data_IF_542678326781
#
_entry.id   IF_542678326781
#
_cell.length_a   1.000
_cell.length_b   1.000
_cell.length_c   1.000
_cell.angle_alpha   90.00
_cell.angle_beta   90.00
_cell.angle_gamma   90.00
#
_symmetry.space_group_name_H-M   'P 1'
#
loop_
_entity.id
_entity.type
_entity.pdbx_description
1 polymer ?
#
# COMPACT_ATOMS: atom_id res chain seq x y z
N UNK A 1 -44.79 -19.70 2.09
CA UNK A 1 -44.74 -18.57 3.29
C UNK A 1 -42.79 -18.81 3.96
N UNK A 2 -42.22 -17.31 3.68
CA UNK A 2 -41.11 -17.31 4.09
C UNK A 2 -40.89 -16.86 5.67
N UNK A 3 -39.62 -17.02 6.13
CA UNK A 3 -39.11 -15.99 6.75
C UNK A 3 -37.70 -16.96 7.42
N UNK A 4 -36.62 -16.82 6.86
CA UNK A 4 -35.75 -15.33 6.99
C UNK A 4 -34.82 -15.55 8.58
N UNK A 5 -33.61 -15.98 8.27
CA UNK A 5 -31.88 -16.50 9.29
C UNK A 5 -31.95 -14.67 9.54
N UNK A 6 -31.42 -14.71 11.00
CA UNK A 6 -30.27 -13.38 11.04
C UNK A 6 -29.15 -13.06 10.69
N UNK A 7 -28.71 -12.03 9.94
CA UNK A 7 -27.18 -11.15 9.77
C UNK A 7 -27.06 -11.07 11.51
N UNK A 8 -25.53 -10.86 11.22
CA UNK A 8 -24.94 -9.85 10.96
C UNK A 8 -23.85 -9.50 12.10
N UNK A 9 -23.28 -9.73 12.63
CA UNK A 9 -21.68 -9.14 13.67
C UNK A 9 -21.62 -8.52 13.27
N UNK A 10 -20.95 -6.95 13.33
CA UNK A 10 -19.94 -6.24 12.87
C UNK A 10 -20.67 -4.95 12.98
N UNK A 11 -20.79 -4.57 14.16
CA UNK A 11 -21.11 -3.09 14.81
C UNK A 11 -20.67 -3.30 15.96
N UNK A 12 -19.62 -3.87 16.69
CA UNK A 12 -19.14 -3.37 17.67
C UNK A 12 -17.61 -2.50 18.20
N UNK A 13 -17.41 -1.77 16.72
CA UNK A 13 -16.11 -1.21 16.54
C UNK A 13 -16.41 0.47 16.63
N UNK A 14 -16.90 0.69 16.29
CA UNK A 14 -17.45 2.29 16.25
C UNK A 14 -17.12 3.38 17.17
N UNK A 15 -18.01 2.57 18.72
CA UNK A 15 -18.84 3.17 19.76
C UNK A 15 -17.47 3.78 20.49
N UNK A 16 -16.18 2.80 20.61
CA UNK A 16 -15.35 3.17 21.61
C UNK A 16 -13.96 4.02 20.84
N UNK A 17 -14.47 4.56 19.95
CA UNK A 17 -13.85 5.81 19.18
C UNK A 17 -14.16 7.24 19.74
N UNK A 18 -15.41 7.14 19.24
CA UNK A 18 -16.30 8.46 19.72
C UNK A 18 -15.81 8.76 21.20
N UNK A 19 -15.51 7.85 21.81
CA UNK A 19 -15.55 8.45 23.54
C UNK A 19 -14.27 9.40 23.71
N UNK A 20 -13.28 8.90 22.89
CA UNK A 20 -11.95 9.49 22.85
C UNK A 20 -11.71 10.68 22.39
N UNK A 21 -12.76 10.89 21.12
CA UNK A 21 -13.01 12.27 20.51
C UNK A 21 -13.31 13.33 21.38
N UNK A 22 -14.71 13.25 22.05
CA UNK A 22 -15.65 13.85 23.09
C UNK A 22 -14.65 14.34 23.90
N UNK A 23 -13.32 13.61 25.10
CA UNK A 23 -12.93 13.97 25.68
C UNK A 23 -11.98 14.93 25.46
N UNK A 24 -11.48 15.70 24.38
CA UNK A 24 -10.32 16.87 23.61
C UNK A 24 -10.76 17.35 23.14
N UNK A 25 -12.03 17.43 22.38
CA UNK A 25 -12.76 18.43 21.91
C UNK A 25 -14.60 18.27 22.05
N UNK A 26 -15.35 18.98 22.93
CA UNK A 26 -16.72 19.05 23.02
C UNK A 26 -17.74 19.57 21.99
N UNK A 27 -17.05 20.03 20.63
CA UNK A 27 -18.03 20.58 19.66
C UNK A 27 -17.66 19.58 18.58
N UNK A 28 -17.08 18.47 18.42
CA UNK A 28 -17.06 17.77 17.23
C UNK A 28 -18.18 16.99 16.86
N UNK A 29 -19.14 16.82 17.93
CA UNK A 29 -20.38 16.06 17.71
C UNK A 29 -21.05 16.95 17.07
N UNK A 30 -21.18 18.18 16.81
CA UNK A 30 -22.16 18.94 15.88
C UNK A 30 -21.98 18.95 14.52
N UNK A 31 -20.79 18.73 14.33
CA UNK A 31 -20.44 19.65 13.07
C UNK A 31 -20.97 18.71 11.68
N UNK A 32 -21.20 17.12 12.26
CA UNK A 32 -21.41 16.19 11.03
C UNK A 32 -22.97 15.76 10.97
N UNK A 33 -24.07 16.82 9.52
CA UNK A 33 -24.61 15.46 9.03
C UNK A 33 -24.90 15.13 7.39
N UNK A 34 -24.69 14.42 7.27
CA UNK A 34 -24.32 13.87 5.89
C UNK A 34 -25.62 14.01 5.02
N UNK A 35 -25.63 15.39 3.80
CA UNK A 35 -26.52 14.96 2.90
C UNK A 35 -26.94 14.16 1.93
N UNK A 36 -28.47 13.96 1.67
CA UNK A 36 -29.03 12.46 1.07
C UNK A 36 -28.33 12.63 -0.21
N UNK A 37 -27.39 11.25 -0.87
CA UNK A 37 -27.16 11.39 -1.98
C UNK A 37 -28.27 11.10 -3.20
N UNK A 38 -27.91 12.01 -4.23
CA UNK A 38 -28.33 11.89 -5.52
C UNK A 38 -28.33 10.24 -6.35
N UNK A 39 -30.04 10.12 -7.08
CA UNK A 39 -29.24 8.58 -7.79
C UNK A 39 -28.59 8.83 -8.97
N UNK A 40 -27.13 8.31 -9.15
CA UNK A 40 -26.71 7.79 -10.32
C UNK A 40 -27.10 7.09 -11.25
N UNK A 41 -27.24 7.51 -12.23
CA UNK A 41 -27.80 6.13 -13.55
C UNK A 41 -26.43 5.54 -14.00
N UNK A 42 -26.89 3.85 -13.81
CA UNK A 42 -25.69 2.71 -14.05
C UNK A 42 -25.55 2.77 -15.55
N UNK A 43 -24.00 3.13 -15.69
CA UNK A 43 -23.27 2.73 -17.20
C UNK A 43 -23.28 1.47 -16.93
N UNK A 44 -23.38 0.87 -18.26
CA UNK A 44 -23.08 -0.40 -18.84
C UNK A 44 -21.21 -1.04 -18.62
N UNK A 45 -21.34 -2.19 -17.64
CA UNK A 45 -19.71 -2.36 -16.98
C UNK A 45 -19.56 -3.03 -17.85
N UNK A 46 -18.50 -2.52 -18.58
CA UNK A 46 -17.43 -3.66 -19.48
C UNK A 46 -17.13 -4.68 -19.26
N UNK A 47 -17.29 -5.88 -19.90
CA UNK A 47 -16.79 -7.42 -19.15
C UNK A 47 -15.00 -6.99 -18.59
N UNK A 48 -15.61 -7.78 -17.66
CA UNK A 48 -14.16 -7.21 -16.54
C UNK A 48 -12.68 -8.76 -17.02
N UNK A 49 -13.32 -9.61 -17.54
CA UNK A 49 -12.69 -10.87 -18.26
C UNK A 49 -11.78 -10.31 -19.63
N UNK A 50 -12.44 -9.51 -20.74
CA UNK A 50 -11.89 -9.39 -22.12
C UNK A 50 -11.06 -7.88 -21.50
N UNK A 51 -10.60 -7.09 -20.83
CA UNK A 51 -10.00 -6.35 -20.50
C UNK A 51 -8.62 -7.01 -19.70
N UNK A 52 -9.39 -7.90 -18.89
CA UNK A 52 -7.98 -8.42 -18.11
C UNK A 52 -7.16 -9.26 -19.29
N UNK A 53 -7.52 -10.28 -19.93
CA UNK A 53 -7.32 -10.68 -21.39
C UNK A 53 -6.31 -9.68 -22.31
N UNK A 54 -6.50 -8.32 -22.04
CA UNK A 54 -5.77 -7.32 -23.40
C UNK A 54 -4.41 -7.16 -22.30
N UNK A 55 -4.74 -6.96 -20.68
CA UNK A 55 -3.37 -7.11 -20.14
C UNK A 55 -2.59 -8.24 -19.97
N UNK A 56 -3.10 -9.55 -20.36
CA UNK A 56 -2.27 -10.94 -20.64
C UNK A 56 -1.69 -11.15 -21.80
N UNK A 57 -2.01 -10.49 -22.66
CA UNK A 57 -1.97 -10.73 -24.08
C UNK A 57 -0.48 -9.48 -24.34
N UNK A 58 -0.48 -8.66 -23.56
CA UNK A 58 0.70 -8.01 -23.63
C UNK A 58 1.96 -8.38 -22.63
N UNK A 59 1.65 -9.14 -21.55
CA UNK A 59 2.93 -9.62 -20.96
C UNK A 59 3.41 -11.27 -21.70
N UNK A 60 2.46 -12.00 -22.14
CA UNK A 60 3.22 -13.41 -22.96
C UNK A 60 4.61 -12.92 -23.12
N UNK A 61 4.52 -11.93 -24.10
CA UNK A 61 5.97 -11.17 -24.78
C UNK A 61 6.86 -10.99 -23.85
N UNK A 62 6.66 -10.51 -22.41
CA UNK A 62 8.04 -10.36 -21.49
C UNK A 62 8.74 -11.88 -20.87
N UNK A 63 7.98 -13.11 -20.78
CA UNK A 63 8.56 -14.22 -20.15
C UNK A 63 9.85 -15.10 -20.29
N UNK A 64 10.10 -14.58 -21.15
CA UNK A 64 12.03 -14.76 -21.72
C UNK A 64 12.93 -14.75 -20.32
N UNK A 65 12.85 -15.17 -19.59
CA UNK A 65 13.94 -15.36 -18.42
C UNK A 65 13.70 -15.20 -17.12
N UNK A 66 12.43 -14.50 -16.62
CA UNK A 66 12.13 -14.39 -15.00
C UNK A 66 11.14 -15.06 -14.86
N UNK A 67 11.87 -16.32 -14.76
CA UNK A 67 10.96 -17.18 -13.60
C UNK A 67 11.34 -17.58 -11.97
N UNK A 68 10.08 -17.18 -11.62
CA UNK A 68 9.48 -17.72 -9.98
C UNK A 68 9.09 -18.96 -9.51
N UNK A 69 9.52 -19.21 -7.88
CA UNK A 69 9.38 -20.11 -7.41
C UNK A 69 8.17 -20.13 -6.71
N UNK A 70 7.26 -18.54 -6.55
CA UNK A 70 6.10 -18.59 -6.31
C UNK A 70 5.24 -19.14 -7.07
N UNK A 71 4.23 -20.08 -6.85
CA UNK A 71 2.94 -20.31 -7.91
C UNK A 71 1.60 -19.15 -8.04
N UNK A 72 1.69 -17.85 -8.45
CA UNK A 72 0.29 -17.24 -8.16
C UNK A 72 -0.87 -17.64 -8.75
N UNK A 73 -1.71 -17.03 -8.72
CA UNK A 73 -2.99 -17.86 -9.40
C UNK A 73 -3.13 -17.12 -10.49
N UNK A 74 -3.65 -17.42 -11.85
CA UNK A 74 -3.72 -17.48 -12.98
C UNK A 74 -3.40 -16.13 -12.96
N UNK A 75 -4.59 -15.32 -12.89
CA UNK A 75 -4.19 -13.86 -13.17
C UNK A 75 -3.62 -12.87 -12.20
N UNK A 76 -3.53 -13.54 -10.97
CA UNK A 76 -2.18 -12.90 -10.20
C UNK A 76 -0.85 -12.81 -10.88
N UNK A 77 -0.43 -13.88 -11.60
CA UNK A 77 1.04 -14.11 -12.08
C UNK A 77 1.23 -12.90 -13.48
N UNK A 78 0.22 -12.76 -13.70
CA UNK A 78 0.56 -11.44 -15.15
C UNK A 78 0.94 -10.26 -14.32
N UNK A 79 0.03 -9.87 -13.90
CA UNK A 79 0.17 -8.51 -13.19
C UNK A 79 1.54 -8.24 -12.42
N UNK A 80 2.03 -9.60 -11.73
CA UNK A 80 3.28 -9.84 -10.31
C UNK A 80 4.40 -9.82 -11.38
N UNK A 81 4.36 -10.39 -12.51
CA UNK A 81 5.70 -10.50 -13.37
C UNK A 81 5.65 -9.26 -13.86
N UNK A 82 5.25 -8.47 -14.81
CA UNK A 82 5.35 -7.22 -15.43
C UNK A 82 5.65 -6.33 -14.27
N UNK A 83 4.98 -5.65 -13.05
CA UNK A 83 5.27 -5.20 -12.22
C UNK A 83 6.31 -5.42 -11.22
N UNK A 84 7.34 -6.49 -11.59
CA UNK A 84 8.84 -6.69 -10.78
C UNK A 84 9.72 -6.86 -11.75
N UNK A 85 9.15 -7.14 -13.44
CA UNK A 85 10.21 -7.05 -13.83
C UNK A 85 11.52 -6.09 -14.15
N UNK A 86 11.08 -4.79 -13.88
CA UNK A 86 12.04 -3.60 -13.59
C UNK A 86 12.88 -4.13 -12.38
N UNK A 87 12.59 -4.49 -11.42
CA UNK A 87 13.68 -5.15 -10.38
C UNK A 87 14.65 -6.31 -10.75
N UNK A 88 13.84 -7.44 -11.82
CA UNK A 88 14.80 -8.48 -12.10
C UNK A 88 15.70 -7.59 -13.21
N UNK A 89 15.34 -6.83 -14.07
CA UNK A 89 16.06 -6.41 -15.29
C UNK A 89 17.33 -5.36 -14.48
N UNK A 90 17.46 -5.01 -13.66
CA UNK A 90 18.13 -4.20 -12.44
C UNK A 90 18.85 -5.04 -11.58
N UNK A 91 18.77 -6.42 -11.67
CA UNK A 91 19.66 -6.89 -11.20
C UNK A 91 19.83 -6.96 -9.71
N UNK A 92 18.11 -6.50 -8.93
CA UNK A 92 18.01 -6.40 -7.79
C UNK A 92 17.19 -7.26 -7.30
N UNK A 93 16.39 -8.49 -7.68
CA UNK A 93 15.65 -9.55 -7.67
C UNK A 93 16.26 -10.86 -8.34
N UNK A 94 16.19 -11.96 -7.97
CA UNK A 94 16.26 -12.76 -8.98
C UNK A 94 15.12 -14.03 -8.68
N UNK A 95 14.51 -13.90 -7.65
CA UNK A 95 13.46 -14.86 -7.66
C UNK A 95 11.72 -14.10 -6.87
N UNK A 96 10.71 -14.82 -7.22
CA UNK A 96 9.94 -14.53 -5.88
C UNK A 96 9.08 -15.77 -5.20
N UNK A 97 9.51 -15.32 -3.89
CA UNK A 97 9.94 -17.07 -3.22
C UNK A 97 8.11 -17.77 -2.62
N UNK A 98 7.41 -16.13 -2.08
CA UNK A 98 6.23 -16.22 -1.55
C UNK A 98 5.44 -14.81 -1.61
N UNK A 99 4.03 -15.45 -1.20
CA UNK A 99 3.29 -13.96 -0.75
C UNK A 99 3.46 -14.44 0.96
N UNK A 100 3.81 -12.59 1.00
CA UNK A 100 3.81 -12.18 2.72
C UNK A 100 2.58 -12.04 3.09
N UNK A 101 1.65 -11.12 2.67
CA UNK A 101 0.45 -10.85 3.04
C UNK A 101 0.20 -10.05 1.71
N UNK A 102 -1.54 -11.05 1.51
CA UNK A 102 -2.74 -10.32 0.31
C UNK A 102 -3.60 -9.51 0.71
N UNK A 103 -3.69 -8.37 0.43
CA UNK A 103 -4.62 -6.47 0.47
C UNK A 103 -5.36 -6.64 -0.44
N UNK A 104 -6.41 -5.94 -0.50
CA UNK A 104 -7.47 -5.31 -1.45
C UNK A 104 -6.63 -4.36 -2.23
N UNK A 105 -5.49 -3.86 -1.74
CA UNK A 105 -5.12 -2.33 -2.61
C UNK A 105 -3.72 -3.05 -3.13
N UNK A 106 -2.82 -3.54 -2.37
CA UNK A 106 -1.77 -4.19 -2.78
C UNK A 106 -1.08 -5.23 -2.39
N UNK A 107 -0.56 -6.11 -2.31
CA UNK A 107 0.01 -7.39 -1.98
C UNK A 107 1.67 -7.30 -1.76
N UNK A 108 2.37 -8.20 -1.03
CA UNK A 108 3.64 -8.28 -0.28
C UNK A 108 4.10 -9.49 -0.50
N UNK A 109 5.16 -9.50 -1.21
CA UNK A 109 5.88 -10.83 -1.40
C UNK A 109 7.66 -10.80 -1.45
N UNK A 110 7.88 -12.15 -0.95
CA UNK A 110 9.27 -12.19 -0.35
C UNK A 110 9.73 -12.59 -1.55
N UNK A 111 11.08 -12.10 -1.73
CA UNK A 111 11.87 -12.29 -2.98
C UNK A 111 13.10 -12.65 -2.71
N UNK A 112 13.85 -13.42 -3.58
CA UNK A 112 15.20 -13.20 -3.20
C UNK A 112 15.81 -12.18 -4.17
N UNK A 113 16.95 -11.76 -2.98
CA UNK A 113 17.74 -10.51 -3.60
C UNK A 113 18.62 -10.75 -4.38
N UNK A 114 18.99 -10.24 -5.33
CA UNK A 114 20.23 -10.44 -6.34
C UNK A 114 22.01 -10.30 -4.96
N UNK A 115 22.60 -10.84 -5.51
CA UNK A 115 23.97 -11.34 -5.01
C UNK A 115 24.68 -10.22 -4.38
N UNK A 116 23.95 -8.63 -5.51
CA UNK A 116 24.67 -7.51 -5.59
C UNK A 116 24.46 -6.76 -4.28
N UNK A 117 23.07 -7.03 -3.82
CA UNK A 117 22.44 -6.57 -2.48
C UNK A 117 23.19 -6.51 -0.92
N UNK A 118 23.51 -7.09 -1.09
CA UNK A 118 24.41 -8.03 0.09
C UNK A 118 23.44 -8.39 1.56
N UNK A 119 22.39 -9.05 0.71
CA UNK A 119 20.69 -9.43 1.54
C UNK A 119 20.18 -11.14 0.72
N UNK A 120 20.15 -11.48 2.18
CA UNK A 120 19.23 -12.54 1.27
C UNK A 120 17.85 -12.75 0.79
N UNK A 121 17.35 -11.39 1.61
CA UNK A 121 16.00 -11.11 0.70
C UNK A 121 15.67 -9.64 1.12
N UNK A 122 14.68 -9.75 0.02
CA UNK A 122 14.06 -7.93 -0.04
C UNK A 122 12.09 -8.57 -0.21
N UNK A 123 11.48 -7.14 0.10
CA UNK A 123 10.09 -7.31 0.51
C UNK A 123 9.64 -6.08 -1.09
N UNK A 124 8.78 -6.79 -1.85
CA UNK A 124 7.84 -6.28 -2.93
C UNK A 124 6.72 -6.09 -2.55
N UNK A 125 6.37 -5.02 -2.36
CA UNK A 125 5.10 -3.81 -1.97
C UNK A 125 4.59 -4.45 -3.86
N UNK A 126 3.55 -4.87 -4.56
CA UNK A 126 3.04 -5.00 -5.50
C UNK A 126 1.44 -4.17 -5.22
N UNK A 127 1.03 -3.23 -6.63
CA UNK A 127 0.39 -2.77 -6.11
C UNK A 127 -1.08 -3.23 -7.34
N UNK A 128 -2.37 -3.53 -6.68
CA UNK A 128 -3.27 -3.74 -7.50
C UNK A 128 -3.72 -2.92 -8.98
N UNK A 129 -4.13 -3.12 -9.92
CA UNK A 129 -4.27 -2.12 -10.39
C UNK A 129 -5.68 -1.07 -10.53
N UNK A 130 -5.71 -0.39 -10.42
CA UNK A 130 -6.93 0.87 -9.59
C UNK A 130 -8.43 -0.03 -9.83
N UNK A 131 -8.74 -0.27 -11.84
CA UNK A 131 -9.89 -0.85 -11.07
C UNK A 131 -10.66 -1.97 -10.59
N UNK A 132 -9.42 -2.67 -9.59
CA UNK A 132 -9.52 -3.93 -8.51
C UNK A 132 -8.99 -3.28 -6.78
N UNK A 133 -9.10 -1.92 -7.32
CA UNK A 133 -8.95 -1.20 -5.89
C UNK A 133 -9.84 -1.19 -5.52
N UNK A 134 -10.52 -1.40 -3.37
CA UNK A 134 -11.78 -0.91 -3.62
C UNK A 134 -11.42 0.17 -2.09
N UNK A 135 -10.67 1.15 -2.45
CA UNK A 135 -10.69 2.45 -1.56
C UNK A 135 -11.61 3.62 -2.08
N UNK A 136 -12.30 3.43 -0.82
CA UNK A 136 -13.38 4.71 -0.51
C UNK A 136 -12.86 5.69 -0.06
N UNK A 137 -12.82 7.18 -0.68
CA UNK A 137 -11.94 8.55 -0.38
C UNK A 137 -10.92 8.42 -0.22
N UNK A 138 -9.85 8.16 -1.15
CA UNK A 138 -8.48 8.44 -0.92
C UNK A 138 -8.58 9.76 -1.49
N UNK A 139 -8.99 10.19 -2.52
CA UNK A 139 -9.27 12.10 -2.36
C UNK A 139 -8.53 12.98 -1.05
N UNK A 140 -9.06 12.33 -0.11
CA UNK A 140 -8.73 13.00 1.34
C UNK A 140 -7.14 12.84 1.94
N UNK A 141 -6.49 11.91 1.24
CA UNK A 141 -5.09 11.76 1.81
C UNK A 141 -4.56 12.09 0.49
N UNK A 142 -4.75 12.73 -0.56
CA UNK A 142 -3.93 13.25 -1.89
C UNK A 142 -3.93 14.69 -2.02
N UNK A 143 -5.01 15.50 -1.06
CA UNK A 143 -5.16 16.87 -0.89
C UNK A 143 -3.70 17.66 -0.54
N UNK A 144 -3.58 18.43 -1.11
CA UNK A 144 -2.19 19.29 -0.55
C UNK A 144 -1.07 18.64 -1.10
N UNK A 145 -1.04 17.71 -1.66
CA UNK A 145 0.52 16.88 -2.23
C UNK A 145 0.65 17.31 -3.57
N UNK A 146 2.19 17.56 -3.78
CA UNK A 146 1.98 18.03 -5.11
C UNK A 146 2.83 16.52 -5.90
N UNK A 147 2.19 17.19 -7.17
CA UNK A 147 2.28 15.74 -8.27
C UNK A 147 3.86 15.05 -8.39
N UNK A 148 4.16 13.98 -8.41
CA UNK A 148 6.04 13.57 -8.63
C UNK A 148 5.82 12.75 -9.47
N UNK A 149 6.71 12.79 -10.65
CA UNK A 149 6.85 11.52 -11.58
C UNK A 149 7.43 10.53 -11.21
N UNK A 150 8.24 9.85 -12.05
CA UNK A 150 8.62 8.25 -11.82
C UNK A 150 9.55 8.71 -11.08
N UNK A 151 10.45 9.56 -11.49
CA UNK A 151 11.53 9.81 -10.30
C UNK A 151 11.43 9.95 -9.31
N UNK A 152 10.30 10.47 -8.76
CA UNK A 152 10.02 10.93 -7.41
C UNK A 152 10.49 12.73 -7.70
N UNK A 153 10.31 13.81 -8.39
CA UNK A 153 10.37 14.60 -8.33
C UNK A 153 9.17 15.11 -8.89
N UNK A 154 8.50 16.54 -8.39
CA UNK A 154 7.57 17.28 -8.72
C UNK A 154 7.49 17.40 -9.75
N UNK A 155 6.51 17.34 -10.34
CA UNK A 155 5.93 17.54 -11.98
C UNK A 155 5.37 19.07 -12.10
N UNK A 156 6.11 19.74 -13.10
CA UNK A 156 5.98 21.52 -12.85
C UNK A 156 4.50 21.60 -13.15
N UNK A 157 3.92 22.84 -12.67
CA UNK A 157 2.81 23.53 -12.23
C UNK A 157 2.53 23.93 -13.34
N UNK A 158 3.00 24.19 -14.40
CA UNK A 158 3.09 25.09 -15.66
C UNK A 158 2.79 23.79 -16.40
N UNK A 159 3.05 22.37 -16.39
CA UNK A 159 3.00 21.39 -17.43
C UNK A 159 1.24 21.10 -17.33
N UNK A 160 0.55 22.17 -18.26
CA UNK A 160 -0.74 22.03 -18.76
C UNK A 160 -1.29 20.90 -18.91
N UNK A 161 -0.70 19.88 -19.91
CA UNK A 161 -0.89 19.11 -20.59
C UNK A 161 -1.57 17.81 -18.98
N UNK A 162 -0.19 17.97 -18.12
CA UNK A 162 -0.11 16.49 -17.45
C UNK A 162 -1.39 16.70 -15.73
N UNK A 163 -1.57 18.42 -16.07
CA UNK A 163 -2.45 18.81 -15.11
C UNK A 163 -3.86 18.68 -15.73
N UNK A 164 -3.55 18.57 -16.21
CA UNK A 164 -5.17 18.61 -17.11
C UNK A 164 -6.09 17.33 -17.29
N UNK A 165 -4.84 16.55 -17.69
CA UNK A 165 -4.90 14.95 -17.90
C UNK A 165 -5.34 14.50 -16.40
N UNK A 166 -4.74 15.28 -15.53
CA UNK A 166 -5.23 14.58 -13.86
C UNK A 166 -6.64 14.76 -13.61
N UNK A 167 -6.69 15.86 -14.05
CA UNK A 167 -8.15 16.89 -13.60
C UNK A 167 -9.44 15.83 -14.82
N UNK A 168 -9.10 15.87 -15.82
CA UNK A 168 -9.94 15.11 -17.02
C UNK A 168 -9.96 13.64 -16.07
N UNK A 169 -8.92 13.06 -15.43
CA UNK A 169 -8.85 11.54 -15.10
C UNK A 169 -8.52 10.64 -16.28
N UNK A 170 -8.17 11.57 -17.30
CA UNK A 170 -7.63 10.53 -18.59
C UNK A 170 -6.98 9.17 -17.97
N UNK A 171 -6.59 7.89 -19.08
CA UNK A 171 -5.56 7.07 -18.49
C UNK A 171 -4.39 7.17 -18.00
N UNK A 172 -3.64 8.11 -19.25
CA UNK A 172 -2.37 8.90 -18.24
C UNK A 172 -2.59 9.65 -16.84
N UNK A 173 -3.63 10.22 -16.92
CA UNK A 173 -3.54 11.35 -15.48
C UNK A 173 -4.25 10.51 -14.68
N UNK A 174 -4.57 9.28 -14.65
CA UNK A 174 -4.52 7.87 -13.60
C UNK A 174 -3.56 7.35 -13.29
N UNK A 175 -2.58 7.19 -14.68
CA UNK A 175 -1.26 6.73 -14.20
C UNK A 175 -0.75 7.63 -13.30
N UNK A 176 -0.26 8.58 -13.57
CA UNK A 176 0.20 9.48 -13.10
C UNK A 176 -0.11 9.70 -12.06
N UNK A 177 -1.10 9.85 -11.57
CA UNK A 177 -1.71 9.68 -9.95
C UNK A 177 -1.66 8.96 -9.27
N UNK A 178 -1.60 7.51 -9.84
CA UNK A 178 -0.64 6.24 -9.41
C UNK A 178 0.97 6.47 -9.21
N UNK A 179 1.46 7.32 -9.85
CA UNK A 179 3.08 6.66 -9.68
C UNK A 179 2.93 7.62 -8.69
N UNK A 180 2.73 9.16 -8.90
CA UNK A 180 2.72 10.46 -7.80
C UNK A 180 2.60 9.58 -6.48
N UNK A 181 1.46 9.15 -6.43
CA UNK A 181 1.12 8.26 -4.76
C UNK A 181 2.43 7.44 -4.44
N UNK A 182 3.05 6.29 -5.23
CA UNK A 182 3.71 5.31 -4.88
C UNK A 182 5.18 6.27 -4.97
N UNK A 183 5.27 7.53 -5.15
CA UNK A 183 6.58 8.07 -4.94
C UNK A 183 6.66 9.10 -3.80
N UNK A 184 5.29 9.00 -3.55
CA UNK A 184 4.94 9.55 -2.02
C UNK A 184 5.52 8.42 -1.16
N UNK A 185 4.80 7.29 -1.16
CA UNK A 185 5.68 6.30 -0.47
C UNK A 185 6.79 6.13 -0.18
N UNK A 186 7.80 5.60 -1.33
CA UNK A 186 8.83 5.67 -1.39
C UNK A 186 9.66 6.79 -0.38
N UNK A 187 9.53 7.95 -0.97
CA UNK A 187 9.97 9.54 -0.18
C UNK A 187 9.57 9.48 0.96
N UNK A 188 8.60 9.00 1.60
CA UNK A 188 8.24 8.84 3.14
C UNK A 188 9.05 7.89 3.71
N UNK A 189 9.12 6.28 3.09
CA UNK A 189 9.57 5.75 4.00
C UNK A 189 11.49 5.74 4.15
N UNK A 190 12.05 6.46 2.74
CA UNK A 190 13.45 7.00 2.30
C UNK A 190 13.62 8.05 3.33
N UNK A 191 12.85 8.89 3.99
CA UNK A 191 12.94 10.28 4.44
C UNK A 191 12.77 9.13 6.05
N UNK A 192 11.80 8.43 6.56
CA UNK A 192 11.79 7.84 7.93
C UNK A 192 13.16 7.21 8.23
N UNK A 193 13.12 6.20 7.26
CA UNK A 193 14.53 5.01 7.62
C UNK A 193 16.04 6.50 7.89
N UNK A 194 16.45 7.34 7.23
CA UNK A 194 17.53 7.85 7.51
C UNK A 194 17.26 8.77 8.21
N UNK A 195 16.14 8.96 9.26
CA UNK A 195 16.28 9.64 10.45
C UNK A 195 15.98 8.78 11.24
N UNK A 196 16.25 7.51 10.99
CA UNK A 196 16.78 6.79 12.27
C UNK A 196 15.71 6.00 12.45
N UNK A 197 14.25 5.80 11.88
CA UNK A 197 12.61 5.52 12.05
C UNK A 197 13.13 3.78 11.94
N UNK A 198 12.09 3.14 12.59
CA UNK A 198 11.55 1.76 12.86
C UNK A 198 10.96 1.46 11.78
N UNK A 199 11.45 1.67 10.29
CA UNK A 199 10.53 1.24 8.84
C UNK A 199 11.51 0.30 8.07
N UNK A 200 11.15 0.02 7.24
CA UNK A 200 11.64 -0.81 5.91
C UNK A 200 12.44 0.23 5.14
N UNK A 201 13.96 -0.40 4.78
CA UNK A 201 14.81 0.69 3.92
C UNK A 201 14.09 0.56 2.79
N UNK A 202 13.27 1.54 1.80
CA UNK A 202 13.34 1.75 0.59
C UNK A 202 14.17 1.12 -0.12
N UNK A 203 14.18 0.26 -1.30
CA UNK A 203 15.61 0.22 -2.72
C UNK A 203 15.47 0.79 -3.95
N UNK A 204 13.90 0.22 -4.48
CA UNK A 204 13.71 1.09 -5.48
C UNK A 204 12.11 0.92 -5.70
N UNK A 205 11.86 1.82 -6.18
CA UNK A 205 10.57 1.82 -7.07
C UNK A 205 10.48 1.65 -8.76
N UNK A 206 9.04 0.81 -9.31
CA UNK A 206 8.53 0.65 -9.94
C UNK A 206 7.78 1.74 -10.45
N UNK A 207 6.74 1.51 -11.86
CA UNK A 207 5.40 1.78 -11.96
C UNK A 207 4.23 1.16 -10.57
N UNK A 208 3.97 -0.22 -10.90
CA UNK A 208 3.24 -0.76 -10.13
C UNK A 208 4.16 -1.10 -8.76
N UNK A 209 5.31 -1.21 -8.62
CA UNK A 209 5.47 -1.84 -7.03
C UNK A 209 6.80 -0.90 -6.39
N UNK A 210 6.67 -1.29 -5.52
CA UNK A 210 7.97 -0.91 -4.71
C UNK A 210 8.78 -1.51 -3.59
N UNK A 211 10.04 -1.64 -3.74
CA UNK A 211 11.39 -2.71 -3.53
C UNK A 211 11.50 -2.36 -2.00
N UNK A 212 11.89 -2.90 -0.94
CA UNK A 212 12.00 -2.73 0.45
C UNK A 212 12.64 -3.74 1.47
N UNK A 213 14.01 -3.42 2.21
CA UNK A 213 14.55 -4.57 3.13
C UNK A 213 13.08 -5.28 3.51
N UNK A 214 13.13 -6.92 3.47
CA UNK A 214 12.37 -7.87 4.57
C UNK A 214 12.26 -7.71 5.73
N UNK A 215 11.55 -7.75 6.26
CA UNK A 215 11.62 -7.43 7.62
C UNK A 215 11.10 -9.38 8.31
N UNK A 216 11.79 -9.85 8.67
CA UNK A 216 11.63 -11.39 8.98
C UNK A 216 12.53 -12.64 8.89
N UNK A 217 12.78 -13.73 8.72
CA UNK A 217 13.72 -14.61 8.25
C UNK A 217 13.40 -15.54 7.27
N UNK A 218 14.71 -16.51 6.80
CA UNK A 218 14.02 -17.81 5.56
C UNK A 218 12.91 -18.38 5.87
N UNK A 219 12.57 -18.53 7.31
CA UNK A 219 11.57 -19.25 7.59
C UNK A 219 10.11 -18.33 7.66
N UNK A 220 10.20 -17.25 8.46
CA UNK A 220 8.80 -16.62 8.55
C UNK A 220 9.09 -15.02 8.16
N UNK A 221 8.24 -14.24 8.14
CA UNK A 221 7.75 -12.93 8.13
C UNK A 221 7.61 -12.48 9.37
N UNK A 222 8.24 -11.21 9.92
CA UNK A 222 7.84 -10.97 10.88
C UNK A 222 6.04 -10.59 11.24
N UNK A 223 5.86 -10.64 12.12
CA UNK A 223 4.11 -10.75 12.48
C UNK A 223 3.56 -9.00 12.51
N UNK A 224 2.61 -9.14 12.57
CA UNK A 224 1.82 -7.64 12.97
C UNK A 224 1.43 -7.80 14.55
N UNK A 225 2.03 -6.92 14.83
CA UNK A 225 1.85 -6.25 16.07
C UNK A 225 0.49 -7.32 16.82
N UNK A 226 -0.53 -6.92 16.32
CA UNK A 226 -2.10 -7.84 16.77
C UNK A 226 -1.78 -9.29 17.00
N UNK A 227 -1.17 -9.84 16.08
CA UNK A 227 -1.30 -11.73 16.43
C UNK A 227 0.02 -11.50 17.59
N UNK A 228 0.60 -10.89 18.15
CA UNK A 228 1.56 -10.95 19.37
C UNK A 228 1.23 -10.63 20.10
N UNK A 229 1.56 -11.90 21.14
CA UNK A 229 0.96 -11.67 22.78
C UNK A 229 2.38 -11.75 23.29
N UNK A 230 2.03 -10.68 24.13
CA UNK A 230 3.57 -9.74 24.87
C UNK A 230 3.53 -9.98 26.18
N UNK A 231 4.57 -10.15 27.02
CA UNK A 231 4.78 -9.79 28.50
C UNK A 231 5.08 -8.60 28.72
N UNK A 232 4.29 -7.81 30.14
CA UNK A 232 4.19 -6.65 30.09
C UNK A 232 5.70 -6.17 30.10
N UNK A 233 6.89 -5.76 30.81
CA UNK A 233 7.85 -5.60 30.20
C UNK A 233 8.22 -5.31 28.79
N UNK A 234 8.13 -6.44 27.70
CA UNK A 234 8.33 -6.23 26.43
C UNK A 234 7.36 -5.61 26.01
N UNK A 235 6.19 -5.15 26.49
CA UNK A 235 4.70 -4.41 26.07
C UNK A 235 5.31 -2.65 25.82
N UNK A 236 5.90 -2.37 27.51
CA UNK A 236 6.14 -1.54 28.23
C UNK A 236 7.49 -0.43 26.90
N UNK A 237 8.23 -2.17 26.64
CA UNK A 237 9.51 -1.10 25.56
C UNK A 237 8.96 -0.97 24.50
N UNK A 238 8.04 -1.57 23.44
CA UNK A 238 7.48 -1.56 22.56
C UNK A 238 6.21 -0.86 22.22
N UNK A 239 6.07 -0.47 23.62
CA UNK A 239 5.12 0.88 23.34
C UNK A 239 5.99 2.54 23.66
N UNK A 240 7.02 2.16 24.06
CA UNK A 240 8.04 3.78 24.43
C UNK A 240 8.59 3.67 22.10
N UNK A 241 9.10 2.01 22.02
CA UNK A 241 9.48 2.53 20.70
C UNK A 241 8.61 2.72 19.58
N UNK A 242 7.51 2.73 19.71
CA UNK A 242 5.78 3.32 18.97
C UNK A 242 5.70 4.33 19.51
N UNK A 243 5.89 5.36 20.43
CA UNK A 243 5.94 6.84 20.67
C UNK A 243 7.53 7.40 19.95
N UNK A 244 8.13 7.07 19.54
CA UNK A 244 9.41 7.62 19.41
C UNK A 244 9.27 7.44 17.79
N UNK A 245 8.84 6.90 17.61
CA UNK A 245 8.45 7.02 15.97
C UNK A 245 7.25 7.67 15.46
N UNK A 246 6.33 7.62 16.22
CA UNK A 246 5.23 8.93 16.18
C UNK A 246 6.18 10.21 16.21
N UNK A 247 6.87 10.15 17.57
CA UNK A 247 7.47 11.81 17.62
C UNK A 247 8.69 11.95 16.28
N UNK A 248 9.25 10.73 16.08
CA UNK A 248 10.18 10.84 14.31
C UNK A 248 9.43 11.54 13.31
N UNK A 249 7.84 11.05 12.80
CA UNK A 249 7.07 11.27 11.95
C UNK A 249 6.88 12.53 11.86
N UNK A 250 6.23 13.11 12.99
CA UNK A 250 5.74 14.36 13.55
C UNK A 250 6.78 15.59 13.31
N UNK A 251 8.38 15.49 13.89
CA UNK A 251 9.90 15.91 13.62
C UNK A 251 9.67 16.42 12.33
N UNK A 252 9.53 15.27 11.18
CA UNK A 252 9.38 15.22 10.06
C UNK A 252 8.12 15.55 9.31
N UNK A 253 7.02 16.43 9.74
CA UNK A 253 5.38 16.90 9.31
C UNK A 253 5.12 15.87 8.46
N UNK A 254 5.09 14.72 9.15
CA UNK A 254 4.38 13.79 8.69
C UNK A 254 3.73 12.91 9.62
N UNK A 255 1.98 12.41 9.14
CA UNK A 255 1.33 11.84 9.94
C UNK A 255 1.24 10.52 9.37
N UNK A 256 1.04 9.13 9.76
CA UNK A 256 0.57 7.96 9.16
C UNK A 256 -0.67 7.79 9.20
N UNK A 257 -1.83 8.33 9.42
CA UNK A 257 -3.07 8.40 8.92
C UNK A 257 -3.90 7.24 9.48
N UNK A 258 -2.82 6.53 9.44
CA UNK A 258 -3.99 4.99 10.02
C UNK A 258 -3.10 3.92 10.88
N UNK A 259 -2.44 4.57 11.64
CA UNK A 259 -1.62 3.89 12.72
C UNK A 259 -1.98 2.99 13.88
N UNK A 260 -2.34 1.79 13.64
CA UNK A 260 -2.77 1.02 14.40
C UNK A 260 -1.55 -0.52 14.35
N UNK A 261 -2.62 -1.75 15.58
CA UNK A 261 -1.42 -2.76 15.36
C UNK A 261 -1.41 -3.61 14.62
N UNK A 262 -2.85 -3.45 13.45
CA UNK A 262 -2.74 -4.24 12.39
C UNK A 262 -1.05 -3.84 10.93
N UNK A 263 -0.67 -2.17 11.59
CA UNK A 263 0.56 -1.51 10.58
C UNK A 263 1.73 -1.75 11.11
N UNK A 264 2.04 -2.35 12.37
CA UNK A 264 3.27 -2.35 13.07
C UNK A 264 3.56 -3.80 12.67
N UNK A 265 4.86 -3.92 12.34
CA UNK A 265 5.15 -5.08 12.30
C UNK A 265 6.10 -5.50 13.84
N UNK A 266 6.46 -7.04 14.08
CA UNK A 266 7.16 -6.97 15.83
C UNK A 266 8.44 -8.19 15.16
N UNK A 267 9.45 -7.98 15.50
CA UNK A 267 10.47 -8.33 15.07
C UNK A 267 11.95 -8.34 16.07
N UNK A 268 12.20 -9.74 16.81
CA UNK A 268 13.21 -9.60 17.49
C UNK A 268 13.58 -8.30 18.86
N UNK A 269 11.95 -7.73 18.95
CA UNK A 269 11.83 -7.26 20.18
C UNK A 269 13.19 -5.77 20.50
#
# INVERSE_FOLDING_TARGET
MTTNSPLGQSDMHHEQYGDYAAFYDPDYAEAWTPAPAKPRKRKQKKDQQEEVAALTDAAEGLEAGFEISYKPARHEAIWLLSSLQAFYDQALIVDVQAQVKGGKEASVYRCAAHPTLDMAHVAAKVYRPRKFRNLRNDKMYREGRRVLDINGRPVKEDDVRAMRALEKGTAFGAQLAHTSWLMHEFNTLDRLYRAGGSVPKPIASAENALLMTYVGDAQMAAPILHSVTLEPDAARRLFAKVVDNIELMLKHNLIHGDLSAYNILYWEG
#
